data_IF_700061379435
#
_entry.id   IF_700061379435
#
_cell.length_a   1.000
_cell.length_b   1.000
_cell.length_c   1.000
_cell.angle_alpha   90.00
_cell.angle_beta   90.00
_cell.angle_gamma   90.00
#
_symmetry.space_group_name_H-M   'P 1'
#
loop_
_entity.id
_entity.type
_entity.pdbx_description
1 polymer ?
#
# COMPACT_ATOMS: atom_id res chain seq x y z
N UNK A 1 -7.27 25.22 6.65
CA UNK A 1 -6.97 24.02 5.91
C UNK A 1 -7.43 22.49 6.23
N UNK A 2 -8.65 22.25 5.76
CA UNK A 2 -8.78 21.00 6.06
C UNK A 2 -8.84 20.43 4.89
N UNK A 3 -8.40 18.90 4.87
CA UNK A 3 -8.40 17.42 4.29
C UNK A 3 -6.88 17.13 4.26
N UNK A 4 -5.78 17.66 4.62
CA UNK A 4 -4.24 16.80 4.41
C UNK A 4 -4.06 16.08 4.69
N UNK A 5 -4.59 14.54 3.66
CA UNK A 5 -4.23 13.06 3.99
C UNK A 5 -3.16 13.05 3.11
N UNK A 6 -1.90 14.10 2.90
CA UNK A 6 -0.98 13.65 2.22
C UNK A 6 -0.14 13.46 3.65
N UNK A 7 0.61 12.00 3.41
CA UNK A 7 1.60 11.48 3.92
C UNK A 7 2.60 11.85 3.00
N UNK A 8 3.37 13.44 2.55
CA UNK A 8 3.95 13.29 1.89
C UNK A 8 5.40 12.69 2.39
N UNK A 9 5.60 11.32 2.27
CA UNK A 9 7.24 10.49 2.28
C UNK A 9 8.05 10.87 1.44
N UNK A 10 8.45 12.45 0.92
CA UNK A 10 9.27 12.75 -0.14
C UNK A 10 9.89 13.41 1.41
N UNK A 11 11.27 13.56 1.17
CA UNK A 11 11.92 14.06 2.14
C UNK A 11 12.41 15.24 1.97
N UNK A 12 11.63 15.89 2.57
CA UNK A 12 11.60 17.80 2.93
C UNK A 12 13.24 17.70 3.96
N UNK A 13 14.16 18.84 3.04
CA UNK A 13 15.19 18.83 3.90
C UNK A 13 16.32 17.84 4.23
N UNK A 14 17.09 17.50 3.08
CA UNK A 14 18.54 16.12 3.10
C UNK A 14 19.13 16.51 3.66
N UNK A 15 19.69 17.68 4.32
CA UNK A 15 20.80 18.35 4.40
C UNK A 15 20.91 18.77 6.22
N UNK A 16 19.85 18.29 6.89
CA UNK A 16 20.17 18.12 8.32
C UNK A 16 20.50 16.39 8.29
N UNK A 17 21.44 16.47 9.12
CA UNK A 17 21.89 15.07 9.32
C UNK A 17 20.92 13.74 9.94
N UNK A 18 20.46 14.23 11.03
CA UNK A 18 18.98 13.64 11.50
C UNK A 18 18.18 13.10 10.44
N UNK A 19 17.77 13.88 9.37
CA UNK A 19 16.86 13.44 8.74
C UNK A 19 17.71 13.08 7.33
N UNK A 20 18.66 12.92 7.03
CA UNK A 20 19.41 11.60 5.69
C UNK A 20 18.84 10.57 6.86
N UNK A 21 19.19 10.63 8.01
CA UNK A 21 19.02 8.87 8.86
C UNK A 21 17.80 8.25 8.77
N UNK A 22 17.09 8.85 9.04
CA UNK A 22 15.36 8.95 8.90
C UNK A 22 15.38 8.65 7.22
N UNK A 23 15.67 8.82 6.09
CA UNK A 23 15.47 8.76 4.85
C UNK A 23 16.01 7.40 4.62
N UNK A 24 17.13 6.95 4.83
CA UNK A 24 17.89 5.64 4.50
C UNK A 24 16.93 4.88 4.96
N UNK A 25 16.77 5.16 6.18
CA UNK A 25 15.85 3.62 7.11
C UNK A 25 14.42 3.55 6.68
N UNK A 26 13.68 4.58 6.09
CA UNK A 26 12.26 4.57 5.49
C UNK A 26 12.59 3.83 3.85
N UNK A 27 13.57 4.11 3.59
CA UNK A 27 14.42 3.09 2.40
C UNK A 27 14.65 1.78 2.22
N UNK A 28 15.58 1.67 3.46
CA UNK A 28 15.64 0.15 3.72
C UNK A 28 14.60 -0.57 4.66
N UNK A 29 13.14 -0.01 4.96
CA UNK A 29 12.08 -0.22 5.25
C UNK A 29 11.17 -0.80 4.15
N UNK A 30 10.87 0.19 3.45
CA UNK A 30 10.09 0.28 2.07
C UNK A 30 11.11 -1.09 1.52
N UNK A 31 12.14 -1.32 1.11
CA UNK A 31 12.77 -2.48 0.76
C UNK A 31 12.50 -3.97 1.35
N UNK A 32 12.35 -4.25 2.62
CA UNK A 32 12.27 -4.85 3.06
C UNK A 32 10.61 -5.49 3.19
N UNK A 33 9.91 -4.28 3.54
CA UNK A 33 8.15 -4.66 2.94
C UNK A 33 8.20 -5.34 1.66
N UNK A 34 9.01 -4.30 0.50
CA UNK A 34 8.52 -5.02 -0.81
C UNK A 34 9.18 -6.43 -1.32
N UNK A 35 10.44 -6.62 -0.31
CA UNK A 35 10.84 -8.08 -0.58
C UNK A 35 9.77 -9.22 0.05
N UNK A 36 9.72 -8.60 1.69
CA UNK A 36 8.54 -9.82 2.38
C UNK A 36 7.47 -9.82 1.13
N UNK A 37 6.51 -8.87 0.83
CA UNK A 37 5.46 -9.02 -0.03
C UNK A 37 5.91 -9.53 -1.19
N UNK A 38 6.86 -9.73 -2.19
CA UNK A 38 6.96 -10.12 -2.87
C UNK A 38 7.53 -12.14 -2.68
N UNK A 39 7.67 -12.19 -1.06
CA UNK A 39 8.20 -13.40 -0.68
C UNK A 39 6.80 -14.14 -1.03
N UNK A 40 5.13 -13.44 0.24
CA UNK A 40 4.54 -14.00 0.39
C UNK A 40 3.50 -14.50 -0.90
N UNK A 41 3.56 -13.54 -1.72
CA UNK A 41 2.86 -13.87 -3.16
C UNK A 41 4.02 -14.28 -4.34
N UNK A 42 5.05 -14.95 -3.99
CA UNK A 42 5.89 -15.77 -4.80
C UNK A 42 5.41 -17.13 -5.36
N UNK A 43 4.24 -17.91 -5.04
CA UNK A 43 3.54 -18.88 -5.06
C UNK A 43 2.33 -18.43 -6.19
N UNK A 44 2.20 -16.58 -6.70
CA UNK A 44 1.65 -16.76 -7.59
C UNK A 44 1.88 -16.57 -9.21
N UNK A 45 3.19 -17.05 -9.10
CA UNK A 45 4.34 -16.58 -10.43
C UNK A 45 4.34 -15.27 -10.71
N UNK A 46 4.25 -14.38 -10.16
CA UNK A 46 3.85 -12.79 -10.50
C UNK A 46 5.33 -11.90 -10.43
N UNK A 47 5.65 -11.43 -11.45
CA UNK A 47 6.82 -10.71 -11.30
C UNK A 47 6.99 -9.47 -10.03
N UNK A 48 8.00 -8.94 -9.89
CA UNK A 48 7.73 -8.01 -9.07
C UNK A 48 7.26 -6.75 -9.16
N UNK A 49 7.62 -6.55 -10.87
CA UNK A 49 6.96 -4.99 -11.28
C UNK A 49 5.28 -5.51 -11.63
N UNK A 50 5.01 -6.82 -12.09
CA UNK A 50 3.34 -7.45 -11.90
C UNK A 50 2.34 -6.59 -10.22
N UNK A 51 3.21 -7.42 -9.28
CA UNK A 51 3.21 -7.22 -8.25
C UNK A 51 2.76 -5.57 -7.64
N UNK A 52 3.50 -5.03 -8.03
CA UNK A 52 3.66 -3.32 -8.08
C UNK A 52 2.50 -2.56 -9.05
N UNK A 53 2.22 -3.15 -10.00
CA UNK A 53 1.38 -2.39 -11.20
C UNK A 53 -0.06 -3.10 -10.65
N UNK A 54 0.06 -4.34 -9.91
CA UNK A 54 -1.93 -4.44 -10.12
C UNK A 54 -2.05 -4.31 -8.24
N UNK A 55 -1.09 -3.84 -7.31
CA UNK A 55 -1.25 -3.24 -6.34
C UNK A 55 -1.76 -1.17 -6.33
N UNK A 56 -0.68 -1.29 -7.04
CA UNK A 56 -1.16 0.14 -7.49
C UNK A 56 -2.75 0.36 -8.57
N UNK A 57 -2.83 -0.42 -9.09
CA UNK A 57 -4.56 -0.05 -9.62
C UNK A 57 -5.34 -0.52 -8.75
N UNK A 58 -4.85 -1.32 -8.07
CA UNK A 58 -6.52 -2.26 -6.24
C UNK A 58 -6.19 -0.51 -6.21
N UNK A 59 -8.06 -0.18 -6.00
CA UNK A 59 -8.64 1.22 -5.45
C UNK A 59 -9.58 0.54 -4.04
N UNK A 60 -8.98 1.41 -3.47
CA UNK A 60 -9.78 1.21 -1.98
C UNK A 60 -10.48 2.36 -1.93
N UNK A 61 -11.98 2.34 -1.90
CA UNK A 61 -12.70 3.71 -1.69
C UNK A 61 -12.97 3.94 -0.28
N UNK A 62 -13.35 5.15 0.06
CA UNK A 62 -14.52 5.20 1.69
C UNK A 62 -15.64 6.22 0.63
N UNK A 63 -16.84 5.16 0.89
CA UNK A 63 -17.99 5.62 0.75
C UNK A 63 -18.54 6.08 2.29
N UNK A 64 -18.73 7.98 2.19
CA UNK A 64 -19.10 8.30 3.20
C UNK A 64 -21.15 7.96 2.64
N UNK A 65 -21.44 7.20 3.94
CA UNK A 65 -22.92 6.98 3.71
C UNK A 65 -23.39 7.59 4.99
N UNK A 66 -24.96 8.12 4.31
CA UNK A 66 -25.43 9.09 5.49
C UNK A 66 -25.28 9.30 6.83
N UNK A 67 -24.35 7.87 7.35
CA UNK A 67 -24.18 8.14 8.99
C UNK A 67 -22.95 7.41 8.94
N UNK A 68 -22.13 6.62 8.43
CA UNK A 68 -20.82 5.61 8.42
C UNK A 68 -19.92 5.93 7.22
N UNK A 69 -18.58 6.12 7.46
CA UNK A 69 -18.15 5.69 6.17
C UNK A 69 -17.55 4.44 5.77
N UNK A 70 -18.26 3.45 4.89
CA UNK A 70 -17.58 2.40 4.77
C UNK A 70 -16.15 2.47 3.52
N UNK A 71 -15.55 1.82 4.64
CA UNK A 71 -14.55 1.54 2.80
C UNK A 71 -14.94 -0.04 2.02
N UNK A 72 -14.94 0.95 0.82
CA UNK A 72 -15.50 -0.42 -0.16
C UNK A 72 -14.11 -0.91 -1.19
N UNK A 73 -13.74 -1.69 -1.48
CA UNK A 73 -12.64 -2.24 -2.11
C UNK A 73 -13.90 -2.45 -3.87
N UNK A 74 -13.29 -1.24 -4.62
CA UNK A 74 -13.80 -1.62 -6.26
C UNK A 74 -13.03 -3.07 -6.65
N UNK A 75 -14.08 -2.97 -8.32
CA UNK A 75 -13.82 -4.47 -8.76
C UNK A 75 -13.12 -4.51 -8.97
N UNK A 76 -12.46 -5.49 -8.38
CA UNK A 76 -11.13 -6.50 -8.29
C UNK A 76 -11.21 -7.22 -9.74
N UNK A 77 -9.76 -7.39 -10.46
CA UNK A 77 -9.64 -8.60 -11.21
C UNK A 77 -9.35 -9.88 -10.39
N UNK A 78 -9.21 -11.10 -11.24
CA UNK A 78 -8.39 -12.45 -10.70
C UNK A 78 -7.58 -12.58 -10.14
N UNK A 79 -6.27 -11.23 -10.90
CA UNK A 79 -4.99 -11.52 -10.12
C UNK A 79 -5.21 -10.40 -9.01
N UNK A 80 -5.67 -9.73 -8.80
CA UNK A 80 -5.96 -8.92 -7.62
C UNK A 80 -6.81 -9.78 -6.69
N UNK A 81 -7.70 -10.22 -6.92
CA UNK A 81 -8.61 -10.64 -5.45
C UNK A 81 -7.43 -11.83 -4.95
N UNK A 82 -6.37 -12.61 -6.20
CA UNK A 82 -5.70 -13.53 -5.59
C UNK A 82 -4.67 -13.09 -4.97
N UNK A 83 -3.82 -11.90 -5.25
CA UNK A 83 -3.11 -11.13 -4.21
C UNK A 83 -3.52 -10.37 -3.09
N UNK A 84 -4.94 -10.13 -2.88
CA UNK A 84 -6.29 -9.24 -2.23
C UNK A 84 -5.86 -10.69 -0.46
N UNK A 85 -6.29 -11.98 -1.54
CA UNK A 85 -6.43 -13.35 -0.56
C UNK A 85 -5.12 -13.67 -0.24
N UNK A 86 -4.44 -13.59 -0.88
CA UNK A 86 -2.74 -14.39 -0.15
C UNK A 86 -1.95 -12.94 0.85
N UNK A 87 -2.53 -12.15 0.82
CA UNK A 87 -2.22 -10.99 1.34
C UNK A 87 -2.78 -10.59 2.85
N UNK A 88 -3.94 -11.55 2.64
CA UNK A 88 -5.07 -10.98 3.81
C UNK A 88 -5.53 -9.68 4.32
N UNK A 89 -5.64 -9.22 3.14
CA UNK A 89 -6.24 -7.71 3.45
C UNK A 89 -7.30 -7.56 3.68
N UNK A 90 -8.18 -8.30 3.59
CA UNK A 90 -9.56 -8.63 4.51
C UNK A 90 -10.60 -8.23 5.59
N UNK A 91 -8.77 -8.28 6.50
CA UNK A 91 -8.77 -8.10 7.95
C UNK A 91 -8.93 -6.89 8.10
N UNK A 92 -8.43 -5.94 6.86
CA UNK A 92 -8.56 -4.44 7.20
C UNK A 92 -9.61 -4.04 7.28
N UNK A 93 -10.70 -4.14 5.90
CA UNK A 93 -11.59 -3.87 5.22
C UNK A 93 -12.69 -3.56 6.54
N UNK A 94 -13.00 -2.98 7.00
CA UNK A 94 -14.29 -2.58 8.27
C UNK A 94 -15.56 -3.25 7.35
N UNK A 95 -16.33 -3.94 8.13
CA UNK A 95 -17.45 -4.23 7.86
C UNK A 95 -18.72 -3.53 7.97
#
# INVERSE_FOLDING_TARGET
MKGALIVPVKPIYHWKDKRIKAHIFMCFLEVMFFRYMLHKVGELGMSAQEVAEELQKMRVDLVKGTMKAKIVVEQMSVEQANLFSTMKLNRFVPR
#
